data_IF_787251489295
#
_entry.id   IF_787251489295
#
_cell.length_a   1.000
_cell.length_b   1.000
_cell.length_c   1.000
_cell.angle_alpha   90.00
_cell.angle_beta   90.00
_cell.angle_gamma   90.00
#
_symmetry.space_group_name_H-M   'P 1'
#
loop_
_entity.id
_entity.type
_entity.pdbx_description
1 polymer ?
#
# COMPACT_ATOMS: atom_id res chain seq x y z
N UNK A 1 -74.22 -8.58 16.19
CA UNK A 1 -74.98 -8.44 15.36
C UNK A 1 -74.12 -7.61 13.60
N UNK A 2 -74.78 -8.71 13.10
CA UNK A 2 -75.03 -8.70 11.52
C UNK A 2 -74.02 -8.24 10.45
N UNK A 3 -73.52 -9.06 10.00
CA UNK A 3 -73.69 -10.28 8.89
C UNK A 3 -73.67 -9.40 7.52
N UNK A 4 -72.95 -9.52 6.18
CA UNK A 4 -73.29 -10.66 5.57
C UNK A 4 -72.35 -10.42 4.18
N UNK A 5 -72.06 -11.61 3.60
CA UNK A 5 -72.44 -12.04 2.28
C UNK A 5 -71.65 -11.12 1.28
N UNK A 6 -70.60 -12.11 0.53
CA UNK A 6 -71.32 -12.75 -0.65
C UNK A 6 -71.50 -12.33 -1.82
N UNK A 7 -70.67 -12.56 -3.40
CA UNK A 7 -70.61 -13.31 -4.28
C UNK A 7 -70.24 -13.55 -5.32
N UNK A 8 -69.61 -14.83 -5.51
CA UNK A 8 -69.20 -15.36 -6.82
C UNK A 8 -69.88 -14.86 -8.32
N UNK A 9 -69.16 -14.89 -9.15
CA UNK A 9 -68.91 -15.44 -10.66
C UNK A 9 -68.20 -15.62 -11.21
N UNK A 10 -68.27 -17.04 -12.20
CA UNK A 10 -67.16 -17.29 -13.19
C UNK A 10 -67.95 -16.50 -14.28
N UNK A 11 -66.79 -16.99 -15.41
CA UNK A 11 -67.22 -17.66 -16.56
C UNK A 11 -65.83 -17.33 -17.97
N UNK A 12 -65.10 -18.34 -17.95
CA UNK A 12 -65.29 -19.34 -19.13
C UNK A 12 -64.33 -18.38 -19.94
N UNK A 13 -62.80 -19.44 -20.69
CA UNK A 13 -62.62 -19.16 -22.39
C UNK A 13 -63.35 -18.60 -23.55
N UNK A 14 -62.33 -18.34 -24.45
CA UNK A 14 -61.95 -19.61 -25.29
C UNK A 14 -60.56 -19.58 -25.94
N UNK A 15 -60.48 -20.43 -26.15
CA UNK A 15 -59.24 -20.70 -27.24
C UNK A 15 -58.57 -20.08 -28.36
N UNK A 16 -57.57 -19.37 -29.03
CA UNK A 16 -57.65 -18.96 -30.35
C UNK A 16 -56.06 -19.12 -30.57
N UNK A 17 -55.98 -20.01 -31.19
CA UNK A 17 -54.12 -20.75 -31.61
C UNK A 17 -53.50 -19.57 -32.68
N UNK A 18 -52.33 -18.93 -32.62
CA UNK A 18 -51.83 -18.70 -33.98
C UNK A 18 -50.64 -18.64 -33.83
N UNK A 19 -49.65 -19.00 -34.84
CA UNK A 19 -48.39 -19.42 -34.61
C UNK A 19 -48.03 -18.49 -35.31
N UNK A 20 -46.32 -17.57 -34.94
CA UNK A 20 -46.03 -16.26 -35.43
C UNK A 20 -44.45 -16.94 -34.84
N UNK A 21 -43.79 -17.23 -36.21
CA UNK A 21 -42.49 -17.69 -36.30
C UNK A 21 -41.47 -16.33 -36.28
N UNK A 22 -40.83 -16.49 -34.52
CA UNK A 22 -39.96 -15.61 -34.45
C UNK A 22 -38.08 -16.09 -34.98
N UNK A 23 -37.98 -14.87 -35.65
CA UNK A 23 -36.56 -15.02 -36.32
C UNK A 23 -35.96 -14.94 -35.46
N UNK A 24 -34.69 -15.33 -35.36
CA UNK A 24 -33.12 -14.99 -34.54
C UNK A 24 -32.92 -13.29 -34.52
N UNK A 25 -33.09 -12.39 -33.63
CA UNK A 25 -32.05 -11.46 -33.77
C UNK A 25 -31.04 -11.71 -33.32
N UNK A 26 -29.66 -11.80 -34.65
CA UNK A 26 -28.62 -11.48 -34.35
C UNK A 26 -28.41 -10.65 -33.47
N UNK A 27 -27.63 -10.51 -32.21
CA UNK A 27 -26.91 -9.74 -31.22
C UNK A 27 -25.77 -9.01 -31.86
N UNK A 28 -25.50 -7.86 -32.56
CA UNK A 28 -24.41 -7.22 -32.58
C UNK A 28 -23.33 -6.52 -31.78
N UNK A 29 -23.30 -7.10 -30.41
CA UNK A 29 -22.46 -6.50 -29.68
C UNK A 29 -21.12 -7.50 -29.11
N UNK A 30 -20.35 -7.95 -29.64
CA UNK A 30 -19.00 -8.40 -29.15
C UNK A 30 -18.05 -8.33 -30.16
N UNK A 31 -17.80 -7.03 -30.66
CA UNK A 31 -16.88 -6.76 -31.75
C UNK A 31 -15.60 -5.90 -31.28
N UNK A 32 -16.58 -4.88 -30.81
CA UNK A 32 -15.67 -3.48 -30.19
C UNK A 32 -14.86 -3.39 -28.96
N UNK A 33 -15.87 -4.21 -28.26
CA UNK A 33 -14.89 -4.40 -26.84
C UNK A 33 -13.09 -4.85 -26.86
N UNK A 34 -13.20 -6.12 -27.86
CA UNK A 34 -11.85 -6.50 -28.33
C UNK A 34 -10.65 -6.29 -29.27
N UNK A 35 -11.22 -4.57 -30.05
CA UNK A 35 -10.13 -4.06 -30.24
C UNK A 35 -9.91 -2.72 -29.73
N UNK A 36 -10.63 -2.51 -28.55
CA UNK A 36 -10.13 -1.16 -27.98
C UNK A 36 -9.23 -2.14 -26.69
N UNK A 37 -9.72 -3.04 -26.27
CA UNK A 37 -8.48 -3.55 -25.59
C UNK A 37 -7.43 -3.83 -26.16
N UNK A 38 -7.17 -4.51 -27.38
CA UNK A 38 -5.80 -4.87 -28.03
C UNK A 38 -5.51 -3.48 -28.52
N UNK A 39 -5.96 -2.48 -28.49
CA UNK A 39 -4.81 -0.97 -29.28
C UNK A 39 -4.50 -0.33 -27.77
N UNK A 40 -5.59 -0.46 -26.82
CA UNK A 40 -4.63 -0.24 -25.09
C UNK A 40 -3.42 -0.82 -24.61
N UNK A 41 -3.41 -2.06 -25.14
CA UNK A 41 -2.33 -2.78 -24.77
C UNK A 41 -1.10 -2.86 -25.88
N UNK A 42 -1.44 -2.18 -27.38
CA UNK A 42 -0.30 -2.06 -28.22
C UNK A 42 0.16 -0.69 -27.92
N UNK A 43 -0.79 -0.22 -27.12
CA UNK A 43 -0.19 1.76 -27.33
C UNK A 43 1.26 1.74 -25.84
N UNK A 44 -0.04 0.52 -24.99
CA UNK A 44 1.08 0.29 -23.69
C UNK A 44 2.56 -0.11 -23.97
N UNK A 45 2.49 -1.44 -25.11
CA UNK A 45 3.66 -1.79 -25.50
C UNK A 45 4.66 -0.91 -26.27
N UNK A 46 4.11 -0.26 -26.68
CA UNK A 46 4.78 0.99 -27.35
C UNK A 46 5.47 1.78 -26.39
N UNK A 47 4.62 2.11 -25.81
CA UNK A 47 5.12 3.14 -24.58
C UNK A 47 6.35 2.31 -24.13
N UNK A 48 5.64 1.35 -23.39
CA UNK A 48 6.73 0.47 -22.90
C UNK A 48 8.07 0.22 -23.49
N UNK A 49 8.67 -0.11 -24.79
CA UNK A 49 9.24 -0.01 -25.88
C UNK A 49 9.81 1.37 -25.91
N UNK A 50 9.31 2.46 -25.76
CA UNK A 50 10.14 4.06 -25.71
C UNK A 50 10.78 4.35 -24.69
N UNK A 51 9.76 3.65 -23.47
CA UNK A 51 10.51 3.78 -21.93
C UNK A 51 12.36 3.28 -21.98
N UNK A 52 12.15 1.62 -22.27
CA UNK A 52 13.45 0.88 -22.59
C UNK A 52 14.48 1.82 -23.49
N UNK A 53 13.99 3.07 -24.22
CA UNK A 53 15.19 3.03 -25.03
C UNK A 53 15.78 4.53 -24.60
N UNK A 54 15.11 4.96 -23.47
CA UNK A 54 15.77 6.36 -22.91
C UNK A 54 16.97 5.82 -22.35
N UNK A 55 18.55 6.56 -22.43
CA UNK A 55 19.55 5.88 -21.54
C UNK A 55 18.99 6.46 -20.37
N UNK A 56 19.19 5.28 -19.56
CA UNK A 56 19.38 5.06 -18.03
C UNK A 56 20.92 6.09 -18.05
N UNK A 57 20.73 7.11 -17.05
CA UNK A 57 21.81 7.10 -16.07
C UNK A 57 22.46 6.02 -15.61
N UNK A 58 23.99 6.28 -15.42
CA UNK A 58 24.76 4.80 -14.91
C UNK A 58 24.52 5.31 -13.31
N UNK A 59 23.89 4.49 -12.53
CA UNK A 59 23.59 4.53 -10.93
C UNK A 59 24.87 4.23 -10.30
N UNK A 60 26.11 4.04 -10.75
CA UNK A 60 27.41 3.50 -10.32
C UNK A 60 28.36 4.23 -9.01
N UNK A 61 27.40 5.33 -8.72
CA UNK A 61 27.89 6.09 -7.97
C UNK A 61 27.28 6.41 -6.59
N UNK A 62 25.98 5.65 -6.50
CA UNK A 62 25.25 5.09 -5.35
C UNK A 62 25.54 4.05 -4.68
N UNK A 63 25.83 4.47 -3.23
CA UNK A 63 26.20 3.89 -2.21
C UNK A 63 24.78 3.35 -1.62
N UNK A 64 23.57 4.32 -1.17
CA UNK A 64 22.77 3.99 -0.53
C UNK A 64 21.25 4.05 -1.35
N UNK A 65 20.12 3.25 -0.88
CA UNK A 65 18.92 3.39 -1.33
C UNK A 65 17.98 3.40 -0.57
N UNK A 66 17.28 4.57 -0.60
CA UNK A 66 16.44 5.16 0.51
C UNK A 66 15.23 4.87 -0.28
N UNK A 67 14.18 4.08 0.22
CA UNK A 67 13.14 3.28 -0.21
C UNK A 67 11.89 3.51 0.79
N UNK A 68 10.67 4.55 -0.07
CA UNK A 68 9.49 4.26 0.40
C UNK A 68 9.21 2.42 0.63
N UNK A 69 7.39 2.47 1.39
CA UNK A 69 6.95 1.32 1.88
C UNK A 69 5.84 0.87 0.96
N UNK A 70 4.55 1.47 1.25
CA UNK A 70 3.38 1.54 0.60
C UNK A 70 3.46 1.86 -1.19
N UNK A 71 3.06 0.61 -1.94
CA UNK A 71 3.01 0.92 -3.43
C UNK A 71 4.84 0.77 -3.98
N UNK A 72 5.36 0.72 -3.11
CA UNK A 72 7.00 0.80 -3.75
C UNK A 72 7.61 -0.57 -3.89
N UNK A 73 7.72 -1.00 -2.11
CA UNK A 73 8.17 -2.29 -1.59
C UNK A 73 7.06 -3.29 -1.14
N UNK A 74 5.87 -2.75 -1.22
CA UNK A 74 4.83 -3.90 -0.75
C UNK A 74 3.39 -3.46 -1.43
N UNK A 75 2.45 -4.27 -1.62
CA UNK A 75 0.94 -3.57 -2.21
C UNK A 75 0.63 -2.34 -1.70
N UNK A 76 0.23 -1.36 -2.13
CA UNK A 76 -0.35 -0.12 -1.68
C UNK A 76 -1.45 -0.37 -0.96
N UNK A 77 -2.21 -1.47 -1.45
CA UNK A 77 -3.65 -2.03 -0.35
C UNK A 77 -3.55 -2.66 0.72
N UNK A 78 -2.35 -3.07 1.19
CA UNK A 78 -1.88 -3.82 2.23
C UNK A 78 -2.19 -3.59 3.54
N UNK A 79 -1.84 -1.99 3.51
CA UNK A 79 -2.34 -0.95 4.95
C UNK A 79 -3.71 -0.87 4.53
N UNK A 80 -4.23 -0.45 4.03
CA UNK A 80 -5.61 -0.07 3.34
C UNK A 80 -6.16 -1.65 4.02
N UNK A 81 -6.13 -2.42 3.31
CA UNK A 81 -7.43 -3.86 3.28
C UNK A 81 -7.07 -4.76 4.03
N UNK A 82 -6.28 -4.71 4.98
CA UNK A 82 -5.75 -5.70 5.92
C UNK A 82 -5.19 -4.95 7.24
N UNK A 83 -4.39 -3.92 7.17
CA UNK A 83 -3.78 -3.64 8.63
C UNK A 83 -4.63 -2.80 9.59
N UNK A 84 -5.41 -1.64 8.35
CA UNK A 84 -6.69 -0.95 8.75
C UNK A 84 -7.72 -1.69 8.94
N UNK A 85 -8.24 -2.63 8.12
CA UNK A 85 -9.76 -3.76 8.61
C UNK A 85 -9.29 -4.77 10.34
N UNK A 86 -8.05 -4.85 9.62
CA UNK A 86 -7.22 -5.57 11.27
C UNK A 86 -7.57 -5.08 13.06
N UNK A 87 -7.24 -4.00 12.52
CA UNK A 87 -7.01 -2.83 13.73
C UNK A 87 -8.47 -2.29 14.27
N UNK A 88 -9.54 -2.17 13.46
CA UNK A 88 -10.67 -1.75 14.00
C UNK A 88 -11.30 -3.03 14.21
N UNK A 89 -11.45 -4.09 13.80
CA UNK A 89 -11.77 -5.37 13.83
C UNK A 89 -11.24 -6.17 15.88
N UNK A 90 -9.94 -5.60 15.41
CA UNK A 90 -8.98 -6.07 17.25
C UNK A 90 -9.78 -5.19 18.24
N UNK A 91 -10.21 -3.93 18.02
CA UNK A 91 -10.41 -3.12 18.72
C UNK A 91 -10.77 -2.69 20.20
N UNK A 92 -12.32 -3.92 19.76
CA UNK A 92 -13.56 -4.16 20.36
C UNK A 92 -12.96 -5.11 21.87
N UNK A 93 -12.29 -6.37 21.30
CA UNK A 93 -11.82 -7.05 22.09
C UNK A 93 -10.54 -6.35 23.18
N UNK A 94 -9.60 -5.48 22.88
CA UNK A 94 -8.78 -4.70 23.30
C UNK A 94 -9.50 -4.24 24.50
N UNK A 95 -10.26 -3.02 24.51
CA UNK A 95 -11.35 -2.07 25.02
C UNK A 95 -11.84 -3.22 25.99
N UNK A 96 -12.70 -4.10 25.84
CA UNK A 96 -13.10 -5.17 26.79
C UNK A 96 -12.50 -5.27 27.78
N UNK A 97 -11.05 -6.13 27.69
CA UNK A 97 -10.10 -6.66 28.40
C UNK A 97 -9.21 -5.94 28.63
N UNK A 98 -8.77 -5.32 28.13
CA UNK A 98 -7.33 -4.21 28.39
C UNK A 98 -7.72 -2.96 28.79
N UNK A 99 -8.87 -1.81 28.98
CA UNK A 99 -9.21 -0.68 29.11
C UNK A 99 -8.28 -0.11 30.14
N UNK A 100 -8.37 -0.77 31.55
CA UNK A 100 -7.51 -0.19 32.35
C UNK A 100 -6.48 -0.88 32.63
N UNK A 101 -5.39 -1.59 31.78
CA UNK A 101 -4.35 -2.30 31.56
C UNK A 101 -3.29 -1.43 31.23
N UNK A 102 -2.36 -1.82 32.41
CA UNK A 102 -1.24 -0.74 31.93
C UNK A 102 -0.42 -0.75 30.72
N UNK A 103 -0.37 -1.80 30.53
CA UNK A 103 0.34 -1.83 28.94
C UNK A 103 -0.31 -1.27 27.82
N UNK A 104 -2.23 -0.74 28.08
CA UNK A 104 -2.54 0.02 26.95
C UNK A 104 -3.24 1.21 27.52
N UNK A 105 -2.80 1.71 28.78
CA UNK A 105 -3.01 3.23 29.58
C UNK A 105 -1.71 4.36 28.32
N UNK A 106 -0.86 4.07 28.04
CA UNK A 106 0.06 4.74 27.31
C UNK A 106 -0.97 5.36 25.71
N UNK A 107 -1.46 4.36 25.59
CA UNK A 107 -2.20 4.57 23.93
C UNK A 107 -3.52 5.17 24.65
N UNK A 108 -4.39 4.79 25.28
CA UNK A 108 -5.78 5.49 25.54
C UNK A 108 -5.68 6.86 25.83
N UNK A 109 -4.60 7.24 26.88
CA UNK A 109 -4.75 8.29 27.16
C UNK A 109 -3.76 9.44 26.85
N UNK A 110 -3.01 9.09 25.70
CA UNK A 110 -3.13 10.17 24.73
C UNK A 110 -3.90 10.52 23.68
N UNK A 111 -5.15 9.73 24.12
CA UNK A 111 -6.05 10.43 23.14
C UNK A 111 -6.89 11.67 24.08
N UNK A 112 -7.98 12.92 23.22
CA UNK A 112 -7.98 13.47 23.90
C UNK A 112 -9.68 13.01 24.87
N UNK A 113 -9.47 14.20 25.89
CA UNK A 113 -10.38 13.10 27.45
C UNK A 113 -11.77 12.91 26.85
N UNK A 114 -12.63 13.39 26.01
CA UNK A 114 -13.85 13.40 25.16
C UNK A 114 -13.74 11.88 24.73
N UNK A 115 -12.78 11.68 23.80
CA UNK A 115 -12.59 10.41 23.60
C UNK A 115 -12.55 9.19 24.45
N UNK A 116 -12.20 9.06 25.18
CA UNK A 116 -11.25 8.54 26.58
C UNK A 116 -12.91 8.50 27.47
N UNK A 117 -13.75 8.96 27.13
CA UNK A 117 -14.67 8.92 28.52
C UNK A 117 -15.50 7.25 28.89
N UNK A 118 -15.67 6.74 27.52
CA UNK A 118 -16.04 5.21 27.69
C UNK A 118 -15.28 4.59 26.56
N UNK A 119 -14.88 2.95 26.71
CA UNK A 119 -14.69 2.43 25.76
C UNK A 119 -15.39 2.41 24.62
N UNK A 120 -16.65 2.93 24.33
CA UNK A 120 -17.44 3.41 23.24
C UNK A 120 -17.25 4.39 22.76
N UNK A 121 -16.94 5.63 23.38
CA UNK A 121 -16.60 6.79 23.17
C UNK A 121 -15.43 6.66 22.35
N UNK A 122 -14.12 5.83 22.76
CA UNK A 122 -13.23 5.54 22.33
C UNK A 122 -13.20 4.93 20.46
N UNK A 123 -13.77 3.87 20.69
CA UNK A 123 -13.88 3.10 19.72
C UNK A 123 -14.65 4.03 18.22
N UNK A 124 -16.07 4.51 18.68
CA UNK A 124 -16.17 5.48 18.09
C UNK A 124 -15.35 6.40 17.15
N UNK A 125 -14.50 7.21 18.11
CA UNK A 125 -13.40 8.28 17.57
C UNK A 125 -12.57 7.61 16.69
N UNK A 126 -12.10 6.59 17.09
CA UNK A 126 -11.06 5.49 16.48
C UNK A 126 -11.53 5.47 15.14
N UNK A 127 -13.02 4.60 15.05
CA UNK A 127 -13.68 4.65 13.83
C UNK A 127 -13.57 6.00 12.60
N UNK A 128 -14.32 6.80 13.14
CA UNK A 128 -13.89 8.10 12.37
C UNK A 128 -12.65 8.85 12.06
N UNK A 129 -12.20 8.38 12.51
CA UNK A 129 -10.59 9.24 12.77
C UNK A 129 -9.96 8.16 11.31
N UNK A 130 -10.12 6.68 11.62
CA UNK A 130 -9.59 5.94 10.64
C UNK A 130 -10.28 5.92 9.35
N UNK A 131 -11.82 6.57 8.76
CA UNK A 131 -12.51 6.39 8.15
C UNK A 131 -12.24 7.64 7.42
N UNK A 132 -11.67 8.84 7.72
CA UNK A 132 -11.13 10.25 7.33
C UNK A 132 -10.13 10.20 7.35
N UNK A 133 -9.41 9.09 7.47
CA UNK A 133 -8.09 8.73 7.17
C UNK A 133 -6.79 9.78 7.42
N UNK A 134 -7.27 10.49 8.68
CA UNK A 134 -6.54 11.67 9.44
C UNK A 134 -5.44 10.80 10.22
N UNK A 135 -4.31 11.57 9.60
CA UNK A 135 -2.67 11.41 9.94
C UNK A 135 -2.19 12.16 11.24
N UNK A 136 -2.98 11.47 12.44
CA UNK A 136 -2.67 11.74 13.97
C UNK A 136 -1.74 11.01 14.67
N UNK A 137 -0.57 11.52 15.57
CA UNK A 137 0.55 10.61 16.45
C UNK A 137 -0.25 9.92 17.53
N UNK A 138 -1.20 10.00 17.91
CA UNK A 138 -1.89 9.17 19.03
C UNK A 138 -2.57 7.62 17.98
N UNK A 139 -3.19 8.36 17.10
CA UNK A 139 -4.04 7.08 16.52
C UNK A 139 -2.88 6.15 15.70
N UNK A 140 -1.64 6.78 14.78
CA UNK A 140 -0.85 5.56 14.21
C UNK A 140 -0.11 4.94 15.77
N UNK A 141 0.01 5.30 16.90
CA UNK A 141 0.45 4.65 17.67
C UNK A 141 -0.09 3.31 18.28
N UNK A 142 -1.93 3.92 18.27
CA UNK A 142 -2.73 2.44 19.05
C UNK A 142 -2.71 2.08 17.35
N UNK A 143 -3.11 2.12 16.31
CA UNK A 143 -3.19 1.34 15.14
C UNK A 143 -1.46 0.26 15.31
N UNK A 144 -0.49 0.41 15.46
CA UNK A 144 0.90 0.34 15.35
C UNK A 144 1.00 -0.98 17.05
N UNK A 145 -0.08 -0.55 17.51
CA UNK A 145 -0.14 -1.68 18.92
C UNK A 145 -0.81 -3.11 18.82
N UNK A 146 -1.99 -2.19 17.92
CA UNK A 146 -3.15 -3.61 17.37
C UNK A 146 -2.53 -3.87 16.28
N UNK A 147 -1.23 -3.35 15.60
CA UNK A 147 -1.24 -4.58 14.56
C UNK A 147 0.05 -5.44 15.03
N UNK A 148 0.75 -5.07 16.22
CA UNK A 148 1.97 -5.95 16.73
C UNK A 148 1.06 -7.27 17.09
N UNK A 149 -0.31 -7.31 18.18
CA UNK A 149 -1.07 -8.34 18.28
C UNK A 149 -1.15 -9.16 16.87
N UNK A 150 -1.80 -8.52 15.77
CA UNK A 150 -2.01 -9.47 14.55
C UNK A 150 -0.60 -10.26 13.99
N UNK A 151 0.39 -9.30 14.06
CA UNK A 151 1.49 -9.92 13.56
C UNK A 151 1.94 -11.32 14.91
N UNK A 152 1.86 -11.35 15.78
CA UNK A 152 1.78 -12.27 16.77
C UNK A 152 1.44 -13.63 17.52
N UNK A 153 0.08 -13.16 16.56
CA UNK A 153 -1.26 -13.90 16.67
C UNK A 153 -1.26 -14.73 14.83
N UNK A 154 -0.16 -14.45 14.20
CA UNK A 154 -0.03 -14.77 12.76
C UNK A 154 -0.88 -14.77 11.93
N UNK A 155 -1.91 -13.62 12.23
CA UNK A 155 -3.30 -13.19 11.32
C UNK A 155 -2.58 -12.48 9.78
N UNK A 156 -1.52 -12.22 9.76
CA UNK A 156 -1.62 -11.94 8.59
C UNK A 156 0.51 -11.65 8.79
N UNK A 157 0.94 -11.76 7.65
CA UNK A 157 2.32 -11.34 7.46
C UNK A 157 2.41 -10.13 6.16
N UNK A 158 3.89 -9.54 6.27
CA UNK A 158 4.00 -8.41 5.02
C UNK A 158 3.96 -9.00 3.64
N UNK A 159 3.35 -8.67 3.04
CA UNK A 159 3.29 -8.93 1.31
C UNK A 159 4.75 -7.86 0.71
N UNK A 160 5.99 -9.22 0.66
CA UNK A 160 7.04 -8.06 -0.09
C UNK A 160 6.92 -8.52 -1.46
N UNK A 161 7.27 -7.48 -2.49
CA UNK A 161 7.19 -7.50 -3.94
C UNK A 161 8.56 -8.74 -3.96
N UNK A 162 8.38 -9.87 -5.03
CA UNK A 162 9.51 -10.72 -5.00
C UNK A 162 10.62 -10.20 -5.51
N UNK A 163 10.63 -9.02 -6.54
CA UNK A 163 11.84 -8.76 -6.92
C UNK A 163 12.62 -7.45 -5.80
N UNK A 164 11.55 -7.17 -5.04
CA UNK A 164 12.27 -6.47 -4.01
C UNK A 164 12.74 -7.43 -3.32
N UNK A 165 12.89 -9.16 -2.71
CA UNK A 165 13.32 -10.05 -1.59
C UNK A 165 14.54 -10.19 -2.41
N UNK A 166 14.90 -10.52 -3.73
CA UNK A 166 15.67 -10.13 -4.39
C UNK A 166 17.01 -9.22 -4.50
N UNK A 167 16.39 -8.13 -5.37
CA UNK A 167 17.40 -6.68 -4.50
C UNK A 167 17.95 -6.82 -3.16
N UNK A 168 17.12 -6.84 -2.32
CA UNK A 168 17.59 -6.70 -0.87
C UNK A 168 18.68 -8.65 -0.62
N UNK A 169 18.44 -9.33 -1.36
CA UNK A 169 19.33 -10.49 -0.96
C UNK A 169 20.60 -9.73 -1.50
N UNK A 170 20.32 -9.25 -2.93
CA UNK A 170 21.66 -8.86 -4.31
C UNK A 170 22.47 -7.47 -2.79
N UNK A 171 21.93 -6.53 -2.08
CA UNK A 171 22.16 -4.91 -1.79
C UNK A 171 22.90 -5.38 -0.77
N UNK A 172 22.00 -6.57 0.12
CA UNK A 172 22.48 -6.73 1.54
C UNK A 172 23.70 -7.39 1.94
N UNK A 173 24.22 -8.13 1.06
CA UNK A 173 25.76 -8.97 0.58
C UNK A 173 26.20 -8.34 0.22
N UNK A 174 27.74 -8.54 1.49
CA UNK A 174 29.03 -7.97 1.66
C UNK A 174 30.03 -8.61 0.67
N UNK A 175 29.52 -9.46 -0.22
CA UNK A 175 30.29 -9.89 -1.10
C UNK A 175 29.59 -9.65 -2.37
N UNK A 176 29.00 -9.39 -2.98
CA UNK A 176 28.54 -8.51 -3.75
C UNK A 176 28.91 -7.10 -4.18
N UNK A 177 29.51 -6.77 -5.69
CA UNK A 177 29.96 -5.43 -6.22
C UNK A 177 28.76 -4.46 -5.78
N UNK A 178 27.73 -4.96 -6.25
CA UNK A 178 26.66 -4.30 -6.20
C UNK A 178 25.82 -4.00 -5.03
N UNK A 179 26.82 -4.29 -3.75
CA UNK A 179 26.55 -3.73 -2.02
C UNK A 179 25.92 -2.54 -2.19
N UNK A 180 24.83 -2.52 -1.30
CA UNK A 180 24.43 -0.67 -1.00
C UNK A 180 23.80 -1.36 0.71
N UNK A 181 23.97 0.01 1.30
CA UNK A 181 23.08 0.30 2.41
C UNK A 181 22.11 0.71 1.75
N UNK A 182 20.91 -0.21 2.61
CA UNK A 182 19.54 0.19 2.69
C UNK A 182 18.94 1.03 3.72
N UNK A 183 17.75 2.05 3.44
CA UNK A 183 17.40 2.90 4.59
C UNK A 183 15.99 2.94 4.03
N UNK A 184 15.38 3.14 5.16
CA UNK A 184 13.75 2.89 5.19
C UNK A 184 13.04 5.03 5.40
N UNK A 185 11.97 4.80 4.21
CA UNK A 185 11.40 6.55 5.08
C UNK A 185 10.19 6.02 4.35
N UNK A 186 9.14 6.34 5.58
CA UNK A 186 7.76 5.93 5.03
C UNK A 186 7.07 7.23 5.76
N UNK A 187 5.84 7.35 5.87
CA UNK A 187 4.85 8.14 6.48
C UNK A 187 4.29 7.61 7.96
N UNK A 188 4.71 6.05 7.56
CA UNK A 188 4.58 5.13 8.76
C UNK A 188 5.12 5.50 9.91
N UNK A 189 5.03 5.17 11.22
CA UNK A 189 5.79 5.57 12.23
C UNK A 189 6.68 4.52 12.15
N UNK A 190 8.27 4.44 12.85
CA UNK A 190 8.62 3.97 12.73
C UNK A 190 8.94 2.54 13.34
N UNK A 191 8.26 2.40 14.64
CA UNK A 191 7.51 1.15 15.01
C UNK A 191 7.15 -0.05 13.98
N UNK A 192 5.97 0.78 13.33
CA UNK A 192 4.93 -0.21 12.21
C UNK A 192 6.14 -0.44 10.99
N UNK A 193 6.69 0.30 11.12
CA UNK A 193 7.99 0.15 9.67
C UNK A 193 8.36 -1.26 9.90
N UNK A 194 9.32 -1.14 11.08
CA UNK A 194 10.07 -2.36 11.69
C UNK A 194 8.51 -3.62 11.88
N UNK A 195 7.40 -3.43 12.46
CA UNK A 195 6.74 -4.49 12.38
C UNK A 195 6.42 -5.06 11.25
N UNK A 196 6.98 -4.62 9.70
CA UNK A 196 6.18 -4.57 8.45
C UNK A 196 7.71 -6.03 8.40
N UNK A 197 8.90 -5.14 8.46
CA UNK A 197 10.05 -5.49 8.32
C UNK A 197 10.82 -6.71 9.19
N UNK A 198 9.47 -7.08 10.58
CA UNK A 198 10.21 -8.02 10.90
C UNK A 198 8.98 -9.53 10.51
N UNK A 199 8.16 -9.71 10.02
CA UNK A 199 7.27 -10.00 9.60
C UNK A 199 6.56 -10.67 8.11
N UNK A 200 8.22 -10.28 7.34
CA UNK A 200 7.61 -10.76 5.99
C UNK A 200 7.66 -12.14 5.45
N UNK A 201 6.20 -11.79 4.85
CA UNK A 201 5.71 -13.32 4.41
C UNK A 201 6.88 -14.19 3.90
N UNK A 202 7.53 -15.50 4.48
CA UNK A 202 8.50 -15.91 3.55
C UNK A 202 7.51 -16.85 1.94
N UNK A 203 7.87 -16.37 0.82
CA UNK A 203 7.32 -16.81 -0.31
C UNK A 203 7.94 -18.46 -0.26
N UNK A 204 8.94 -19.11 0.30
CA UNK A 204 9.58 -20.86 0.41
C UNK A 204 8.40 -21.52 1.01
N UNK A 205 7.91 -20.94 1.68
CA UNK A 205 7.06 -21.48 2.52
C UNK A 205 4.90 -20.85 2.53
N UNK A 206 4.33 -20.62 1.71
CA UNK A 206 3.25 -19.73 1.19
C UNK A 206 2.16 -20.14 1.99
N UNK A 207 1.97 -21.71 2.31
CA UNK A 207 0.70 -22.25 3.00
C UNK A 207 0.63 -22.36 4.35
N UNK A 208 2.51 -21.85 5.15
CA UNK A 208 2.60 -21.65 6.27
C UNK A 208 2.58 -20.25 7.40
N UNK A 209 1.54 -19.83 7.80
CA UNK A 209 1.27 -18.77 8.16
C UNK A 209 2.07 -17.92 9.19
N UNK A 210 2.74 -19.06 9.56
CA UNK A 210 4.11 -18.87 10.87
C UNK A 210 5.77 -18.39 10.34
N UNK A 211 5.20 -18.60 8.71
CA UNK A 211 6.41 -18.44 8.03
C UNK A 211 6.78 -17.22 7.89
N UNK A 212 7.69 -17.01 8.11
CA UNK A 212 8.09 -15.32 8.07
C UNK A 212 9.51 -15.01 8.10
N UNK A 213 10.15 -14.04 7.55
CA UNK A 213 11.45 -12.98 7.54
C UNK A 213 11.50 -11.90 7.95
N UNK A 214 12.47 -11.83 9.24
CA UNK A 214 12.87 -10.92 9.63
C UNK A 214 13.97 -10.17 8.94
N UNK A 215 13.58 -9.25 8.31
CA UNK A 215 14.55 -8.22 7.39
C UNK A 215 15.22 -6.98 8.05
N UNK A 216 14.44 -6.81 9.38
CA UNK A 216 15.22 -5.54 10.28
C UNK A 216 16.61 -5.09 10.17
N UNK A 217 17.50 -6.37 10.07
CA UNK A 217 18.58 -6.01 10.37
C UNK A 217 19.97 -5.56 8.85
N UNK A 218 18.76 -6.00 8.27
CA UNK A 218 19.55 -5.11 6.35
C UNK A 218 19.69 -3.84 6.50
N UNK A 219 18.94 -3.17 7.46
CA UNK A 219 18.63 -1.64 6.90
C UNK A 219 19.21 -0.96 7.81
N UNK A 220 19.77 -0.38 7.67
CA UNK A 220 21.11 0.76 8.27
C UNK A 220 19.86 1.80 9.58
N UNK A 221 19.16 2.44 8.44
CA UNK A 221 18.68 3.74 9.13
C UNK A 221 16.84 3.64 8.66
N UNK A 222 16.39 4.50 10.04
CA UNK A 222 14.52 4.25 9.85
C UNK A 222 14.38 5.80 9.52
N UNK A 223 13.18 5.95 8.90
CA UNK A 223 13.05 7.53 8.59
C UNK A 223 11.79 8.00 8.58
N UNK A 224 10.80 8.59 9.61
CA UNK A 224 9.22 9.01 9.37
C UNK A 224 9.26 10.24 9.69
N UNK A 225 7.82 10.47 9.53
CA UNK A 225 7.59 12.19 9.30
C UNK A 225 7.93 13.14 10.92
N UNK A 226 8.29 12.68 11.96
CA UNK A 226 8.68 12.47 13.08
C UNK A 226 10.29 13.09 13.06
N UNK A 227 10.95 12.33 12.53
CA UNK A 227 12.71 12.61 12.31
C UNK A 227 12.94 12.74 11.16
N UNK A 228 12.34 13.00 10.22
CA UNK A 228 12.65 13.44 8.97
C UNK A 228 12.15 14.14 8.44
N UNK A 229 10.82 14.51 8.67
CA UNK A 229 9.71 15.52 8.58
C UNK A 229 8.85 14.59 7.47
N UNK A 230 8.04 16.02 6.20
CA UNK A 230 7.22 15.45 5.40
C UNK A 230 7.52 15.34 4.14
N UNK A 231 7.32 13.70 3.51
CA UNK A 231 7.83 13.45 1.85
C UNK A 231 7.72 14.16 1.28
N UNK A 232 6.94 15.20 0.89
CA UNK A 232 6.82 15.90 0.36
C UNK A 232 7.60 17.21 -0.35
N UNK A 233 8.36 17.58 1.41
CA UNK A 233 9.34 18.65 1.38
C UNK A 233 10.96 18.36 1.07
N UNK A 234 11.62 19.22 0.27
CA UNK A 234 12.85 19.10 -0.06
C UNK A 234 13.98 18.78 1.11
N UNK A 235 13.27 19.93 1.97
CA UNK A 235 14.54 19.84 3.22
C UNK A 235 14.46 18.36 3.66
N UNK A 236 13.60 17.73 4.35
CA UNK A 236 13.10 16.78 4.48
C UNK A 236 14.48 15.39 4.12
N UNK A 237 14.60 15.68 2.74
CA UNK A 237 14.97 15.11 1.87
C UNK A 237 17.31 14.94 2.35
N UNK A 238 17.19 16.42 2.46
CA UNK A 238 18.31 17.14 2.92
C UNK A 238 18.97 16.61 3.80
N UNK A 239 17.75 16.88 5.09
CA UNK A 239 18.41 16.02 6.77
C UNK A 239 18.57 14.76 6.54
N UNK A 240 17.49 14.17 5.54
CA UNK A 240 17.80 13.03 5.72
C UNK A 240 19.02 12.55 5.45
N UNK A 241 19.66 12.39 4.09
CA UNK A 241 21.20 12.25 3.61
C UNK A 241 22.24 12.85 4.90
N UNK A 242 22.10 13.76 5.35
CA UNK A 242 22.92 14.27 6.28
C UNK A 242 22.84 13.58 7.91
N UNK A 243 21.85 13.03 8.04
CA UNK A 243 21.36 12.33 9.64
C UNK A 243 22.48 10.37 8.80
N UNK A 244 22.13 10.29 7.17
CA UNK A 244 22.60 9.29 6.66
C UNK A 244 24.49 9.35 6.43
N UNK A 245 24.90 10.06 6.88
CA UNK A 245 26.21 10.64 6.65
C UNK A 245 26.32 10.63 4.54
N UNK A 246 25.67 10.55 4.22
CA UNK A 246 26.08 10.61 2.63
C UNK A 246 25.64 12.30 1.57
N UNK A 247 25.94 12.14 0.50
CA UNK A 247 26.44 12.85 -0.64
C UNK A 247 25.04 12.82 -0.88
N UNK A 248 24.06 13.32 -1.39
CA UNK A 248 22.81 13.41 -2.00
C UNK A 248 22.66 12.46 -3.09
N UNK A 249 23.88 13.08 -4.34
CA UNK A 249 24.48 12.23 -5.21
C UNK A 249 24.26 10.81 -5.48
N UNK A 250 24.86 10.24 -3.91
CA UNK A 250 25.15 9.02 -3.84
C UNK A 250 23.92 8.36 -3.20
N UNK A 251 22.94 8.79 -2.80
CA UNK A 251 21.10 7.94 -2.55
C UNK A 251 20.66 8.08 -3.95
N UNK A 252 20.01 6.94 -3.92
CA UNK A 252 18.88 6.55 -4.76
C UNK A 252 17.64 6.45 -4.01
N UNK A 253 16.12 7.27 -4.54
CA UNK A 253 15.22 7.14 -3.91
C UNK A 253 14.32 6.66 -4.53
N UNK A 254 13.63 5.85 -4.04
CA UNK A 254 12.47 5.52 -4.65
C UNK A 254 11.83 5.29 -4.18
N UNK A 255 10.47 5.27 -4.86
CA UNK A 255 8.42 5.77 -4.29
C UNK A 255 7.52 5.62 -5.28
N UNK A 256 6.92 5.28 -5.34
CA UNK A 256 5.51 5.03 -6.02
C UNK A 256 4.69 6.53 -5.98
N UNK A 257 4.92 7.73 -5.04
CA UNK A 257 4.44 9.24 -5.16
C UNK A 257 5.53 9.85 -5.89
N UNK A 258 5.02 10.57 -6.95
CA UNK A 258 5.79 11.62 -7.69
C UNK A 258 6.26 12.88 -7.00
N UNK A 259 5.09 13.17 -5.94
CA UNK A 259 5.85 13.95 -5.36
C UNK A 259 6.78 14.29 -4.44
N UNK A 260 7.07 13.37 -3.86
CA UNK A 260 8.37 12.45 -3.01
C UNK A 260 9.66 12.68 -3.87
N UNK A 261 9.39 11.45 -5.48
CA UNK A 261 10.26 11.69 -6.06
C UNK A 261 11.03 12.74 -6.52
N UNK A 262 10.04 14.08 -6.52
CA UNK A 262 9.86 15.20 -7.44
C UNK A 262 10.66 16.28 -6.15
N UNK A 263 10.75 15.83 -4.90
CA UNK A 263 11.29 16.71 -3.60
C UNK A 263 12.55 16.16 -3.25
N UNK A 264 13.47 14.44 -3.67
CA UNK A 264 13.72 14.29 -3.51
C UNK A 264 14.93 14.25 -4.48
N UNK A 265 14.41 14.65 -5.57
CA UNK A 265 15.15 14.98 -7.06
C UNK A 265 15.87 16.55 -6.96
N UNK A 266 15.27 17.43 -6.01
CA UNK A 266 15.31 18.48 -5.78
C UNK A 266 16.33 18.95 -4.50
N UNK A 267 16.57 17.67 -3.63
CA UNK A 267 17.48 17.78 -2.85
C UNK A 267 18.95 17.51 -3.37
N UNK A 268 19.21 16.53 -4.85
CA UNK A 268 20.06 16.45 -5.02
C UNK A 268 20.22 14.84 -5.39
N UNK A 269 19.23 14.52 -4.80
CA UNK A 269 19.48 12.26 -4.93
C UNK A 269 19.05 12.29 -6.34
N UNK A 270 19.73 11.12 -6.59
CA UNK A 270 18.90 9.86 -7.68
C UNK A 270 17.20 9.73 -7.22
N UNK A 271 16.08 9.98 -7.77
CA UNK A 271 15.06 9.46 -7.66
C UNK A 271 14.23 8.93 -9.04
N UNK A 272 13.70 7.97 -8.77
CA UNK A 272 12.99 7.15 -9.57
C UNK A 272 11.63 6.93 -9.16
N UNK A 273 10.64 6.86 -10.16
CA UNK A 273 9.35 6.73 -9.74
C UNK A 273 8.90 4.92 -10.07
N UNK A 274 8.18 4.45 -8.55
CA UNK A 274 8.21 3.12 -8.94
C UNK A 274 6.52 3.04 -9.47
N UNK A 275 6.34 1.67 -10.61
CA UNK A 275 5.17 1.82 -10.29
C UNK A 275 5.11 0.56 -9.79
N UNK A 276 3.83 0.15 -9.18
CA UNK A 276 2.83 -1.37 -9.09
C UNK A 276 1.43 -1.37 -9.38
N UNK A 277 1.03 -2.78 -9.50
CA UNK A 277 -0.40 -3.29 -9.24
C UNK A 277 -0.98 -2.02 -8.05
N UNK A 278 -1.80 -1.17 -8.57
CA UNK A 278 -2.77 -0.72 -7.56
C UNK A 278 -2.24 1.08 -7.19
N UNK A 279 -1.03 1.48 -7.63
CA UNK A 279 -0.69 2.83 -7.41
C UNK A 279 -1.55 3.31 -8.82
N UNK A 280 -1.73 4.90 -8.10
CA UNK A 280 -1.98 5.84 -8.68
C UNK A 280 -1.60 6.14 -10.38
N UNK A 281 -2.26 6.31 -11.31
CA UNK A 281 -1.80 6.35 -12.60
C UNK A 281 -1.14 7.40 -12.83
N UNK A 282 -0.10 7.47 -13.48
CA UNK A 282 0.66 8.95 -13.73
C UNK A 282 0.07 9.52 -15.08
N UNK A 283 0.51 10.96 -14.69
CA UNK A 283 0.37 12.08 -15.63
C UNK A 283 1.20 12.35 -16.70
N UNK A 284 1.05 12.39 -17.88
CA UNK A 284 1.90 12.48 -19.20
C UNK A 284 3.15 13.48 -19.02
N UNK A 285 3.01 14.33 -18.28
CA UNK A 285 3.90 15.21 -17.77
C UNK A 285 4.79 14.46 -17.05
N UNK A 286 4.71 13.82 -15.72
CA UNK A 286 5.24 13.30 -15.13
C UNK A 286 6.21 12.17 -15.25
N UNK A 287 5.58 11.26 -16.81
CA UNK A 287 6.07 9.79 -17.05
C UNK A 287 7.14 10.61 -18.39
N UNK A 288 6.96 11.35 -18.42
CA UNK A 288 8.41 12.38 -19.62
C UNK A 288 9.05 12.95 -18.26
N UNK A 289 9.02 13.54 -17.60
CA UNK A 289 9.97 14.12 -16.50
C UNK A 289 11.03 13.00 -15.66
N UNK A 290 10.21 12.22 -15.10
CA UNK A 290 11.32 11.23 -14.32
C UNK A 290 11.47 9.73 -14.91
N UNK A 291 12.66 9.56 -14.44
CA UNK A 291 12.83 7.66 -14.76
C UNK A 291 11.65 7.20 -13.63
N UNK A 292 10.99 5.73 -14.36
CA UNK A 292 10.55 4.69 -13.89
C UNK A 292 10.35 4.03 -14.38
N UNK A 293 10.61 2.76 -13.01
CA UNK A 293 10.74 1.43 -13.36
C UNK A 293 9.12 0.18 -12.49
N UNK A 294 9.21 -0.57 -13.10
CA UNK A 294 8.15 -1.76 -12.36
C UNK A 294 8.68 -2.99 -11.33
N UNK A 295 9.51 -2.71 -11.51
CA UNK A 295 10.54 -4.18 -11.09
C UNK A 295 12.12 -3.50 -10.71
N UNK A 296 12.16 -3.63 -9.56
CA UNK A 296 13.79 -3.73 -8.92
C UNK A 296 14.37 -3.84 -9.81
N UNK A 297 14.28 -4.90 -10.95
CA UNK A 297 15.64 -5.67 -11.79
C UNK A 297 15.63 -5.08 -12.97
N UNK A 298 15.05 -4.02 -12.93
CA UNK A 298 15.10 -2.71 -14.23
C UNK A 298 16.73 -1.81 -13.71
N UNK A 299 17.02 -1.63 -12.00
CA UNK A 299 17.63 -0.34 -11.84
C UNK A 299 19.09 -1.37 -11.86
N UNK A 300 20.10 -0.29 -12.76
CA UNK A 300 21.24 -0.74 -12.91
C UNK A 300 22.34 -0.17 -11.64
N UNK A 301 22.44 -0.96 -10.81
CA UNK A 301 23.35 -0.61 -9.46
C UNK A 301 24.68 -0.72 -9.54
#
# INVERSE_FOLDING_TARGET
MVSTRSNKRRSRSPVADASEQQRPVKSRVKADDTAAGKLAESKQDAINKERSQKPRQPLKDVKLILLDIEGTICPITFVKDTLFPYALKALPDVLANKWDDPTFLPYRDAFPEAARSSPEAFEAHVKDLTQRDVKIAYLKNLQGYLWEEGYKSHAYSTPIYPDVLQAFAIWSSSTSSSAKEIAIYSSGSIFAQKLLFQHIKDASAPDDPKAVLDRRSIVRDWFDTTNAGLKHEVGSYEKTAKELQRDPKNVLFLSDNVKEVRAASEAGMYAVVVTRPGNAPLSEDDEKKFEIVESFEQLEL
#
